data_IF_888131373017
#
_entry.id   IF_888131373017
#
_cell.length_a   1.000
_cell.length_b   1.000
_cell.length_c   1.000
_cell.angle_alpha   90.00
_cell.angle_beta   90.00
_cell.angle_gamma   90.00
#
_symmetry.space_group_name_H-M   'P 1'
#
loop_
_entity.id
_entity.type
_entity.pdbx_description
1 polymer ?
#
# COMPACT_ATOMS: atom_id res chain seq x y z
N UNK A 1 16.31 18.64 -8.04
CA UNK A 1 14.95 17.62 -9.04
C UNK A 1 14.04 17.84 -8.07
N UNK A 2 12.85 18.39 -8.91
CA UNK A 2 11.15 17.90 -8.45
C UNK A 2 10.57 16.94 -7.80
N UNK A 3 10.66 16.38 -6.33
CA UNK A 3 10.14 15.39 -5.61
C UNK A 3 8.65 15.20 -6.00
N UNK A 4 8.03 16.18 -6.27
CA UNK A 4 6.30 15.69 -6.71
C UNK A 4 5.81 14.99 -7.50
N UNK A 5 7.06 14.79 -8.53
CA UNK A 5 6.75 13.82 -9.87
C UNK A 5 6.75 12.53 -8.77
N UNK A 6 7.25 11.67 -8.43
CA UNK A 6 7.62 10.66 -8.05
C UNK A 6 6.64 10.48 -6.60
N UNK A 7 6.37 11.33 -5.98
CA UNK A 7 5.27 11.28 -5.23
C UNK A 7 3.61 11.06 -5.94
N UNK A 8 3.32 11.81 -6.48
CA UNK A 8 2.05 12.04 -7.56
C UNK A 8 2.49 10.52 -8.06
N UNK A 9 3.24 9.93 -8.70
CA UNK A 9 3.18 8.72 -9.45
C UNK A 9 2.78 7.39 -8.21
N UNK A 10 3.74 7.36 -7.09
CA UNK A 10 3.01 6.70 -6.12
C UNK A 10 1.52 6.79 -5.91
N UNK A 11 1.29 8.03 -5.07
CA UNK A 11 -0.19 8.31 -5.04
C UNK A 11 -0.98 8.01 -6.09
N UNK A 12 -0.94 8.08 -7.18
CA UNK A 12 -1.90 7.29 -8.33
C UNK A 12 -1.75 6.02 -8.54
N UNK A 13 -0.52 5.37 -8.32
CA UNK A 13 -0.49 3.86 -8.54
C UNK A 13 -1.20 3.11 -7.27
N UNK A 14 -1.27 3.59 -6.21
CA UNK A 14 -2.16 3.25 -5.01
C UNK A 14 -3.05 3.55 -5.04
N UNK A 15 -3.30 4.56 -5.78
CA UNK A 15 -5.22 4.54 -6.57
C UNK A 15 -5.78 3.25 -7.38
N UNK A 16 -5.06 3.44 -8.64
CA UNK A 16 -5.19 2.15 -9.26
C UNK A 16 -5.56 0.76 -8.68
N UNK A 17 -4.26 0.48 -7.84
CA UNK A 17 -4.33 -0.85 -7.52
C UNK A 17 -5.36 -1.12 -6.75
N UNK A 18 -5.68 -0.24 -5.66
CA UNK A 18 -7.25 0.06 -5.05
C UNK A 18 -8.20 -0.32 -5.71
N UNK A 19 -8.48 0.35 -7.59
CA UNK A 19 -9.94 0.26 -7.84
C UNK A 19 -9.61 -1.11 -8.68
N UNK A 20 -8.80 -1.67 -9.55
CA UNK A 20 -8.00 -2.73 -9.91
C UNK A 20 -9.17 -3.66 -8.91
N UNK A 21 -7.76 -3.80 -7.34
CA UNK A 21 -8.67 -5.10 -6.60
C UNK A 21 -10.69 -4.83 -6.03
N UNK A 22 -10.59 -3.99 -6.46
CA UNK A 22 -12.19 -3.41 -6.28
C UNK A 22 -12.72 -4.32 -7.01
N UNK A 23 -12.31 -4.43 -7.97
CA UNK A 23 -13.28 -4.99 -9.37
C UNK A 23 -13.09 -7.16 -9.35
N UNK A 24 -12.54 -7.14 -8.02
CA UNK A 24 -11.94 -8.63 -8.20
C UNK A 24 -12.75 -9.43 -6.91
N UNK A 25 -13.30 -10.38 -6.76
CA UNK A 25 -13.62 -10.82 -5.82
C UNK A 25 -12.87 -11.10 -4.47
N UNK A 26 -12.18 -10.35 -4.23
CA UNK A 26 -10.96 -10.27 -3.00
C UNK A 26 -11.45 -8.56 -2.80
N UNK A 27 -11.75 -7.93 -3.20
CA UNK A 27 -12.67 -6.83 -2.94
C UNK A 27 -13.87 -6.96 -1.95
N UNK A 28 -13.98 -5.82 -1.18
CA UNK A 28 -14.97 -6.07 0.10
C UNK A 28 -16.62 -6.21 -0.89
N UNK A 29 -17.10 -6.79 -0.56
CA UNK A 29 -18.31 -6.43 -1.09
C UNK A 29 -19.00 -5.30 -0.91
N UNK A 30 -19.72 -4.22 -1.61
CA UNK A 30 -20.62 -2.98 -1.38
C UNK A 30 -21.51 -3.52 -0.55
N UNK A 31 -21.55 -3.36 0.68
CA UNK A 31 -23.14 -2.61 1.32
C UNK A 31 -23.14 -1.28 1.63
N UNK A 32 -21.57 -0.83 1.43
CA UNK A 32 -21.82 0.68 1.24
C UNK A 32 -21.83 1.39 0.11
N UNK A 33 -21.78 2.48 -0.29
CA UNK A 33 -21.60 3.06 -1.74
C UNK A 33 -20.03 3.54 -1.33
N UNK A 34 -19.47 2.53 -2.56
CA UNK A 34 -18.29 2.73 -2.83
C UNK A 34 -17.68 3.96 -2.90
N UNK A 35 -18.19 4.64 -3.68
CA UNK A 35 -18.15 5.98 -4.19
C UNK A 35 -18.31 7.13 -2.98
N UNK A 36 -18.52 7.09 -2.03
CA UNK A 36 -18.88 7.53 -0.57
C UNK A 36 -17.21 7.69 -0.01
N UNK A 37 -16.74 6.97 0.30
CA UNK A 37 -15.62 6.25 1.19
C UNK A 37 -14.31 6.99 0.11
N UNK A 38 -14.54 6.93 -1.11
CA UNK A 38 -13.53 6.97 -2.25
C UNK A 38 -12.22 8.25 -2.38
N UNK A 39 -13.12 9.47 -1.94
CA UNK A 39 -12.38 10.72 -1.28
C UNK A 39 -11.62 10.41 -0.27
N UNK A 40 -12.08 10.31 1.36
CA UNK A 40 -10.95 9.39 2.31
C UNK A 40 -10.29 8.83 1.88
N UNK A 41 -10.40 7.68 1.04
CA UNK A 41 -9.20 6.51 0.30
C UNK A 41 -7.87 7.54 -0.17
N UNK A 42 -8.78 7.80 -1.22
CA UNK A 42 -7.62 9.04 -2.28
C UNK A 42 -6.57 10.02 -1.24
N UNK A 43 -7.40 10.67 -0.26
CA UNK A 43 -6.48 11.18 0.87
C UNK A 43 -5.52 10.68 1.80
N UNK A 44 -6.31 8.87 1.97
CA UNK A 44 -4.98 7.99 3.03
C UNK A 44 -4.11 7.96 2.15
N UNK A 45 -4.05 7.59 1.27
CA UNK A 45 -3.30 6.94 -0.02
C UNK A 45 -2.01 8.45 -0.28
N UNK A 46 -2.35 9.13 0.08
CA UNK A 46 -1.71 10.47 -0.21
C UNK A 46 -0.96 10.73 0.92
N UNK A 47 -1.29 10.68 1.77
CA UNK A 47 -0.69 10.72 3.36
C UNK A 47 0.59 9.39 3.62
N UNK A 48 0.11 8.16 2.70
CA UNK A 48 1.25 6.94 2.54
C UNK A 48 2.08 7.42 1.73
N UNK A 49 1.56 7.79 0.22
CA UNK A 49 3.01 8.19 -0.53
C UNK A 49 3.68 9.43 0.16
N UNK A 50 3.06 10.49 0.90
CA UNK A 50 4.39 11.26 1.39
C UNK A 50 4.77 10.67 2.87
N UNK A 51 3.94 9.74 3.38
CA UNK A 51 5.48 9.38 4.58
C UNK A 51 6.40 8.28 4.22
N UNK A 52 6.14 7.30 2.55
CA UNK A 52 6.77 6.93 2.01
C UNK A 52 7.82 7.71 2.13
N UNK A 53 8.18 8.42 1.13
CA UNK A 53 8.82 9.66 0.38
C UNK A 53 9.53 10.25 1.69
N UNK A 54 9.12 10.46 3.12
CA UNK A 54 9.82 10.35 4.04
C UNK A 54 10.48 9.30 4.95
N UNK A 55 10.10 7.99 4.61
CA UNK A 55 10.81 7.16 4.94
C UNK A 55 12.44 6.87 3.62
N UNK A 56 11.98 6.79 2.31
CA UNK A 56 13.49 6.73 1.67
C UNK A 56 14.22 8.04 2.02
N UNK A 57 13.47 9.56 2.41
CA UNK A 57 14.38 10.11 2.89
C UNK A 57 15.53 10.16 3.88
N UNK A 58 14.72 9.29 5.22
CA UNK A 58 15.32 9.12 6.49
C UNK A 58 16.28 8.03 6.65
N UNK A 59 16.24 7.09 5.68
CA UNK A 59 16.85 5.91 5.40
C UNK A 59 17.79 5.87 4.74
N UNK A 60 17.88 6.58 3.51
CA UNK A 60 18.65 6.39 2.59
C UNK A 60 18.64 5.48 1.35
N UNK A 61 17.97 4.73 1.84
CA UNK A 61 17.60 3.01 1.22
C UNK A 61 16.76 3.18 -0.12
N UNK A 62 17.43 2.17 -1.27
CA UNK A 62 16.59 2.21 -2.71
C UNK A 62 15.08 2.37 -2.22
N UNK A 63 13.87 2.91 -3.00
CA UNK A 63 12.40 2.67 -3.19
C UNK A 63 11.68 1.25 -2.83
N UNK A 64 12.37 0.39 -3.58
CA UNK A 64 11.91 -0.95 -3.47
C UNK A 64 12.40 -1.78 -2.70
N UNK A 65 13.49 -1.76 -1.45
CA UNK A 65 14.07 -2.09 -0.32
C UNK A 65 13.34 -1.46 0.91
N UNK A 66 12.92 -0.06 0.58
CA UNK A 66 12.23 0.66 1.60
C UNK A 66 10.68 -0.04 1.59
N UNK A 67 10.54 -0.38 0.82
CA UNK A 67 8.79 -1.06 0.26
C UNK A 67 8.56 -2.74 1.05
N UNK A 68 9.50 -3.35 0.85
CA UNK A 68 9.78 -4.22 1.10
C UNK A 68 9.86 -4.61 2.74
N UNK A 69 10.95 -3.57 3.05
CA UNK A 69 10.94 -3.78 5.05
C UNK A 69 9.03 -2.98 5.10
N UNK A 70 8.96 -2.14 4.80
CA UNK A 70 7.73 -2.17 4.98
C UNK A 70 6.75 -3.04 4.82
N UNK A 71 6.53 -3.28 4.06
CA UNK A 71 5.72 -4.86 3.43
C UNK A 71 6.09 -5.49 4.25
N UNK A 72 7.35 -6.07 5.06
CA UNK A 72 7.36 -7.15 6.17
C UNK A 72 6.88 -6.73 7.43
N UNK A 73 7.17 -5.30 7.72
CA UNK A 73 6.60 -4.48 9.34
C UNK A 73 5.28 -5.05 8.89
N UNK A 74 4.17 -4.18 8.04
CA UNK A 74 2.94 -4.17 7.90
C UNK A 74 2.33 -6.22 8.52
N UNK A 75 2.86 -6.70 7.83
CA UNK A 75 2.71 -8.07 7.73
C UNK A 75 3.35 -9.02 9.19
N UNK A 76 4.10 -8.37 9.71
CA UNK A 76 4.19 -8.58 11.18
C UNK A 76 3.55 -8.22 11.95
N UNK A 77 3.39 -6.82 11.74
CA UNK A 77 2.49 -6.30 13.00
C UNK A 77 0.81 -6.61 13.03
N UNK A 78 0.04 -6.95 11.76
CA UNK A 78 -1.08 -6.58 11.27
C UNK A 78 -1.26 -8.41 11.34
N UNK A 79 -0.76 -9.07 10.47
CA UNK A 79 -1.06 -10.49 9.90
C UNK A 79 -0.45 -11.63 10.78
N UNK A 80 0.75 -11.54 11.37
CA UNK A 80 0.81 -12.57 12.47
C UNK A 80 0.02 -12.25 13.86
N UNK A 81 0.34 -11.04 14.06
CA UNK A 81 -1.14 -10.37 15.59
C UNK A 81 -2.92 -10.74 14.98
N UNK A 82 -3.01 -10.33 13.77
CA UNK A 82 -4.45 -10.94 13.24
C UNK A 82 -4.65 -12.59 13.75
N UNK A 83 -3.77 -13.60 13.38
CA UNK A 83 -4.29 -15.04 13.54
C UNK A 83 -3.62 -15.12 14.96
N UNK A 84 -2.36 -15.24 15.17
CA UNK A 84 -2.36 -15.35 16.72
C UNK A 84 -3.17 -14.85 18.19
N UNK A 85 -3.58 -14.05 17.41
CA UNK A 85 -3.97 -12.97 19.16
C UNK A 85 -5.85 -12.87 18.70
N UNK A 86 -6.07 -12.73 17.56
CA UNK A 86 -7.71 -12.49 16.95
C UNK A 86 -8.35 -13.48 16.09
N UNK A 87 -7.41 -14.69 16.60
CA UNK A 87 -8.15 -15.84 15.75
C UNK A 87 -8.19 -15.61 14.24
N UNK A 88 -7.42 -14.99 13.30
CA UNK A 88 -7.90 -14.82 11.45
C UNK A 88 -7.57 -16.24 11.32
N UNK A 89 -8.27 -16.73 10.03
CA UNK A 89 -8.11 -17.63 9.52
C UNK A 89 -6.30 -17.25 8.87
N UNK A 90 -5.66 -18.40 8.90
CA UNK A 90 -4.24 -18.11 8.19
C UNK A 90 -4.70 -18.34 6.68
N UNK A 91 -5.14 -18.48 5.99
CA UNK A 91 -5.72 -18.03 4.39
C UNK A 91 -5.87 -16.58 4.25
N UNK A 92 -6.56 -16.11 5.13
CA UNK A 92 -7.26 -14.24 4.84
C UNK A 92 -5.76 -13.58 5.42
N UNK A 93 -5.37 -13.87 5.96
CA UNK A 93 -3.73 -13.01 7.03
C UNK A 93 -2.69 -13.37 5.69
N UNK A 94 -2.67 -15.11 4.52
CA UNK A 94 -1.64 -14.89 3.74
C UNK A 94 -2.52 -14.07 2.67
N UNK A 95 -3.21 -13.96 2.26
CA UNK A 95 -4.32 -13.13 0.95
C UNK A 95 -3.81 -11.58 1.22
N UNK A 96 -4.25 -11.07 2.27
CA UNK A 96 -4.03 -9.68 2.99
C UNK A 96 -2.91 -9.26 2.87
N UNK A 97 -1.34 -10.58 3.49
CA UNK A 97 -0.39 -9.99 3.48
C UNK A 97 0.42 -9.87 1.98
N UNK A 98 -0.30 -10.84 0.94
CA UNK A 98 -0.19 -10.50 -0.26
C UNK A 98 -0.32 -9.54 -0.96
N UNK A 99 -1.59 -8.62 -0.93
CA UNK A 99 -2.11 -7.78 -1.49
C UNK A 99 -1.15 -6.28 -0.75
N UNK A 100 -1.08 -6.55 0.42
CA UNK A 100 -0.14 -5.44 0.97
C UNK A 100 1.50 -5.88 0.70
N UNK A 101 1.94 -6.49 0.13
CA UNK A 101 3.31 -6.86 -0.70
C UNK A 101 3.58 -6.16 -1.45
N UNK A 102 2.13 -6.49 -2.49
CA UNK A 102 1.84 -6.36 -4.17
C UNK A 102 1.65 -4.45 -3.65
N UNK A 103 1.13 -3.72 -3.01
CA UNK A 103 0.65 -2.59 -3.04
C UNK A 103 1.72 -1.77 -2.37
N UNK A 104 2.93 -1.97 -2.00
CA UNK A 104 4.44 -1.50 -1.18
C UNK A 104 5.29 -1.47 -2.55
N UNK A 105 5.46 -2.82 -3.12
CA UNK A 105 6.17 -2.91 -4.40
C UNK A 105 6.06 -2.50 -5.60
N UNK A 106 4.83 -2.95 -5.61
CA UNK A 106 4.52 -2.00 -7.33
C UNK A 106 4.22 -0.30 -7.38
N UNK A 107 4.13 0.08 -6.22
CA UNK A 107 3.80 1.83 -6.06
C UNK A 107 4.99 2.35 -5.60
N UNK A 108 6.15 1.72 -5.30
CA UNK A 108 7.66 1.48 -4.67
C UNK A 108 8.35 1.83 -6.59
N UNK A 109 7.67 0.72 -7.19
CA UNK A 109 8.59 0.60 -8.11
C UNK A 109 8.03 1.96 -8.97
N UNK A 110 6.70 2.77 -8.97
CA UNK A 110 6.37 3.70 -10.05
C UNK A 110 7.25 4.67 -9.08
N UNK A 111 7.45 4.89 -7.83
CA UNK A 111 8.31 6.28 -7.44
C UNK A 111 9.70 5.58 -8.02
N UNK A 112 10.38 4.81 -8.10
CA UNK A 112 11.66 4.93 -8.03
C UNK A 112 11.51 5.22 -9.40
N UNK A 113 10.83 4.43 -10.87
CA UNK A 113 11.58 5.00 -12.03
C UNK A 113 10.95 6.21 -12.45
N UNK A 114 10.14 7.01 -11.39
CA UNK A 114 9.91 8.11 -11.83
C UNK A 114 10.78 9.36 -10.92
N UNK A 115 11.65 8.62 -9.84
CA UNK A 115 12.29 9.57 -8.97
C UNK A 115 14.03 9.26 -10.05
N UNK A 116 14.15 8.80 -10.39
CA UNK A 116 15.69 8.11 -12.40
C UNK A 116 14.92 9.63 -13.21
#
# INVERSE_FOLDING_TARGET
>A
MSRSKPIIGMWFTLIALSFAVSMTPFGTTPSAPLFGMWPTAVVVWLIVALFFDWVVQSTGLGAVQTAVILALTQILGSGVGGVMMEGMAFGDALISAGFGMLFWVVSAGAYGWLSD
#
